data_IF_326548864958
#
_entry.id   IF_326548864958
#
_cell.length_a   1.000
_cell.length_b   1.000
_cell.length_c   1.000
_cell.angle_alpha   90.00
_cell.angle_beta   90.00
_cell.angle_gamma   90.00
#
_symmetry.space_group_name_H-M   'P 1'
#
loop_
_entity.id
_entity.type
_entity.pdbx_description
1 polymer ?
#
# COMPACT_ATOMS: atom_id res chain seq x y z
N UNK A 1 -35.36 -24.64 34.29
CA UNK A 1 -36.28 -22.99 34.48
C UNK A 1 -35.05 -21.79 34.94
N UNK A 2 -34.44 -20.90 33.92
CA UNK A 2 -33.61 -20.43 34.75
C UNK A 2 -32.02 -19.80 33.48
N UNK A 3 -32.35 -19.29 32.36
CA UNK A 3 -30.81 -18.82 31.47
C UNK A 3 -30.77 -17.24 31.98
N UNK A 4 -29.58 -17.59 32.18
CA UNK A 4 -28.71 -16.17 32.23
C UNK A 4 -27.76 -15.83 30.92
N UNK A 5 -28.47 -14.98 29.90
CA UNK A 5 -27.11 -14.62 29.04
C UNK A 5 -26.14 -13.82 30.08
N UNK A 6 -25.34 -14.16 29.47
CA UNK A 6 -24.08 -13.32 29.47
C UNK A 6 -23.63 -12.39 28.15
N UNK A 7 -23.74 -11.20 28.61
CA UNK A 7 -23.76 -9.99 27.54
C UNK A 7 -22.38 -10.25 27.73
N UNK A 8 -21.21 -10.62 26.15
CA UNK A 8 -19.90 -10.33 25.79
C UNK A 8 -19.98 -9.51 25.36
N UNK A 9 -19.49 -8.16 26.01
CA UNK A 9 -19.21 -6.56 25.00
C UNK A 9 -17.80 -7.22 24.62
N UNK A 10 -17.25 -7.38 23.75
CA UNK A 10 -16.40 -7.61 22.79
C UNK A 10 -16.06 -6.70 21.49
N UNK A 11 -15.71 -5.54 22.07
CA UNK A 11 -14.81 -4.41 21.13
C UNK A 11 -14.10 -4.46 21.13
N UNK A 12 -13.43 -5.62 19.60
CA UNK A 12 -12.66 -6.16 19.16
C UNK A 12 -11.79 -4.95 18.54
N UNK A 13 -11.08 -4.16 18.72
CA UNK A 13 -10.33 -3.07 18.34
C UNK A 13 -9.20 -3.37 16.52
N UNK A 14 -10.46 -2.53 15.69
CA UNK A 14 -10.00 -2.52 13.69
C UNK A 14 -8.35 -1.20 14.47
N UNK A 15 -8.04 -0.67 15.39
CA UNK A 15 -7.00 0.54 15.97
C UNK A 15 -5.97 -0.64 16.17
N UNK A 16 -5.34 -1.64 16.00
CA UNK A 16 -4.22 -1.88 16.76
C UNK A 16 -3.50 -2.29 15.42
N UNK A 17 -3.90 -2.57 14.21
CA UNK A 17 -3.34 -3.16 13.12
C UNK A 17 -2.66 -2.04 12.52
N UNK A 18 -3.34 -1.21 12.22
CA UNK A 18 -2.61 0.30 11.98
C UNK A 18 -1.66 1.04 12.85
N UNK A 19 -1.09 0.64 14.34
CA UNK A 19 -0.57 1.01 14.87
C UNK A 19 0.92 0.26 15.23
N UNK A 20 0.72 -1.04 14.55
CA UNK A 20 1.28 -2.03 14.79
C UNK A 20 2.00 -1.80 13.49
N UNK A 21 2.10 -1.54 12.37
CA UNK A 21 2.46 -1.24 11.09
C UNK A 21 2.93 0.11 11.15
N UNK A 22 2.44 1.04 11.55
CA UNK A 22 3.65 2.30 11.79
C UNK A 22 4.67 2.26 12.73
N UNK A 23 4.85 1.13 13.58
CA UNK A 23 5.82 1.62 14.48
C UNK A 23 6.53 0.22 13.92
N UNK A 24 6.49 -0.70 12.85
CA UNK A 24 7.43 -1.42 12.11
C UNK A 24 8.10 -0.52 10.93
N UNK A 25 6.99 0.24 10.12
CA UNK A 25 7.76 1.45 9.44
C UNK A 25 8.63 2.54 9.99
N UNK A 26 8.54 2.95 11.18
CA UNK A 26 9.31 3.82 11.98
C UNK A 26 10.76 3.15 12.39
N UNK A 27 10.40 1.66 12.85
CA UNK A 27 11.81 1.16 13.23
C UNK A 27 12.63 0.60 11.92
N UNK A 28 11.91 0.65 10.38
CA UNK A 28 12.58 0.07 9.36
C UNK A 28 13.46 1.67 9.30
N UNK A 29 12.47 2.64 9.36
CA UNK A 29 13.09 4.13 8.84
C UNK A 29 14.60 4.56 9.67
N UNK A 30 14.21 3.99 11.15
CA UNK A 30 15.31 4.40 12.48
C UNK A 30 16.49 3.60 11.79
N UNK A 31 16.44 2.09 11.38
CA UNK A 31 17.25 1.42 11.27
C UNK A 31 17.96 1.65 10.19
N UNK A 32 17.29 2.44 8.70
CA UNK A 32 17.63 2.98 7.45
C UNK A 32 18.64 3.92 7.99
N UNK A 33 18.06 5.01 9.03
CA UNK A 33 19.32 6.03 9.57
C UNK A 33 20.35 5.85 10.26
N UNK A 34 20.27 4.36 10.78
CA UNK A 34 21.51 4.35 11.78
C UNK A 34 22.76 3.25 10.40
N UNK A 35 21.99 3.19 9.32
CA UNK A 35 23.25 2.29 8.56
C UNK A 35 24.17 3.85 7.79
N UNK A 36 25.15 3.68 7.89
CA UNK A 36 26.14 4.83 7.82
C UNK A 36 26.20 4.84 6.20
N UNK A 37 25.83 5.60 5.18
CA UNK A 37 26.06 5.93 4.05
C UNK A 37 26.36 7.70 3.71
N UNK A 38 27.25 8.37 3.85
CA UNK A 38 27.59 9.43 3.95
C UNK A 38 26.92 10.81 4.35
N UNK A 39 26.83 10.67 5.68
CA UNK A 39 26.49 12.13 6.68
C UNK A 39 25.06 12.71 6.27
N UNK A 40 24.55 12.57 5.77
CA UNK A 40 23.08 12.39 5.33
C UNK A 40 22.45 12.64 7.31
N UNK A 41 21.82 13.59 7.92
CA UNK A 41 21.36 13.64 9.07
C UNK A 41 20.10 12.88 8.89
N UNK A 42 19.76 12.36 8.32
CA UNK A 42 17.99 12.64 8.10
C UNK A 42 17.67 12.43 9.66
N UNK A 43 16.31 13.65 9.10
CA UNK A 43 15.64 13.89 10.60
C UNK A 43 14.35 13.51 10.12
N UNK A 44 13.45 12.49 10.18
CA UNK A 44 12.34 11.95 10.13
C UNK A 44 10.80 12.70 11.29
N UNK A 45 10.30 13.40 11.20
CA UNK A 45 9.31 13.70 11.95
C UNK A 45 7.65 13.11 11.17
N UNK A 46 7.02 12.41 11.67
CA UNK A 46 6.16 11.89 11.52
C UNK A 46 4.82 12.69 11.45
N UNK A 47 4.06 12.94 11.05
CA UNK A 47 2.74 13.84 11.41
C UNK A 47 1.48 13.82 10.18
N UNK A 48 0.49 14.01 10.94
CA UNK A 48 -0.54 13.39 9.82
C UNK A 48 -0.65 14.75 8.99
N UNK A 49 -0.64 15.82 9.22
CA UNK A 49 -0.02 17.25 7.74
C UNK A 49 1.26 17.85 8.57
N UNK A 50 1.46 18.04 7.65
CA UNK A 50 2.95 19.44 7.48
C UNK A 50 2.03 20.55 6.24
N UNK A 51 1.95 21.57 6.79
CA UNK A 51 1.64 22.81 5.87
C UNK A 51 3.19 22.90 5.18
N UNK A 52 2.79 22.67 3.66
CA UNK A 52 4.15 23.04 2.60
C UNK A 52 5.53 24.27 3.43
N UNK A 53 4.69 25.49 3.52
CA UNK A 53 5.07 26.89 4.16
C UNK A 53 5.99 26.97 4.58
N UNK A 54 5.58 25.76 5.95
CA UNK A 54 6.56 25.71 7.47
C UNK A 54 7.52 24.86 6.87
N UNK A 55 7.77 24.41 5.91
CA UNK A 55 9.16 23.29 5.76
C UNK A 55 10.27 24.46 5.60
N UNK A 56 11.57 24.08 6.59
CA UNK A 56 12.97 24.88 5.84
C UNK A 56 13.40 24.31 4.66
N UNK A 57 13.97 25.40 4.19
CA UNK A 57 14.78 24.63 3.18
C UNK A 57 15.59 23.85 3.04
N UNK A 58 15.40 22.81 1.61
CA UNK A 58 16.30 21.63 1.90
C UNK A 58 15.51 20.32 2.34
N UNK A 59 14.62 20.41 3.07
CA UNK A 59 13.51 19.90 3.41
C UNK A 59 13.05 18.91 2.54
N UNK A 60 12.88 16.92 2.36
CA UNK A 60 11.93 16.72 1.36
C UNK A 60 10.67 16.53 2.03
N UNK A 61 9.26 16.54 1.40
CA UNK A 61 7.83 15.96 2.33
C UNK A 61 7.85 14.42 1.79
N UNK A 62 7.62 13.91 2.17
CA UNK A 62 7.07 12.43 1.68
C UNK A 62 5.55 11.71 2.77
N UNK A 63 4.47 11.61 1.45
CA UNK A 63 3.70 10.92 2.05
C UNK A 63 3.31 9.65 1.63
N UNK A 64 2.90 8.66 2.80
CA UNK A 64 2.97 7.37 2.74
C UNK A 64 1.42 6.89 2.83
N UNK A 65 0.93 6.14 1.54
CA UNK A 65 -0.35 6.00 1.33
C UNK A 65 -0.23 4.64 1.50
N UNK A 66 -1.22 4.28 2.14
CA UNK A 66 -1.43 2.40 1.63
C UNK A 66 -2.45 2.26 0.66
N UNK A 67 -2.75 1.37 0.17
CA UNK A 67 -3.68 0.83 -0.63
C UNK A 67 -5.18 1.00 0.07
N UNK A 68 -6.39 1.23 -0.50
CA UNK A 68 -7.58 0.55 -0.29
C UNK A 68 -7.73 -1.21 -0.07
N UNK A 69 -8.76 -1.09 0.32
CA UNK A 69 -9.29 -2.85 0.58
C UNK A 69 -9.23 -3.19 -1.09
N UNK A 70 -8.46 -4.29 -0.97
CA UNK A 70 -8.22 -5.17 -2.23
C UNK A 70 -8.99 -6.46 -2.05
N UNK A 71 -9.09 -6.97 -2.99
CA UNK A 71 -9.69 -8.57 -2.89
C UNK A 71 -8.97 -9.59 -2.30
N UNK A 72 -8.09 -9.41 -2.43
CA UNK A 72 -7.18 -10.14 -0.78
C UNK A 72 -6.97 -9.92 0.57
N UNK A 73 -7.40 -8.55 0.36
CA UNK A 73 -7.76 -8.16 2.14
C UNK A 73 -9.57 -8.98 2.70
N UNK A 74 -10.26 -8.91 1.26
CA UNK A 74 -11.51 -8.93 1.99
C UNK A 74 -11.34 -11.19 1.60
N UNK A 75 -10.58 -11.64 0.71
CA UNK A 75 -10.59 -12.98 1.14
C UNK A 75 -9.98 -13.51 2.76
N UNK A 76 -9.07 -12.66 2.92
CA UNK A 76 -8.16 -13.38 3.93
C UNK A 76 -9.58 -12.77 5.32
N UNK A 77 -10.11 -12.24 5.27
CA UNK A 77 -11.01 -11.47 6.25
C UNK A 77 -12.57 -12.58 6.40
N UNK A 78 -12.85 -13.36 4.76
CA UNK A 78 -13.78 -14.17 4.94
C UNK A 78 -13.02 -15.69 5.38
N UNK A 79 -12.04 -15.95 5.22
CA UNK A 79 -11.68 -17.14 5.23
C UNK A 79 -11.40 -17.70 6.59
N UNK A 80 -11.84 -18.97 6.84
CA UNK A 80 -11.51 -19.30 8.33
C UNK A 80 -10.25 -19.66 8.63
N UNK A 81 -9.41 -19.92 7.69
CA UNK A 81 -7.96 -19.80 7.93
C UNK A 81 -7.22 -18.55 8.01
N UNK A 82 -6.02 -18.38 8.63
CA UNK A 82 -5.06 -17.60 8.88
C UNK A 82 -3.91 -17.97 7.56
N UNK A 83 -3.42 -17.20 7.49
CA UNK A 83 -1.78 -17.40 6.85
C UNK A 83 -0.82 -17.82 7.66
N UNK A 84 -0.74 -18.96 6.88
CA UNK A 84 0.42 -19.89 7.70
C UNK A 84 1.78 -20.72 6.84
N UNK A 85 2.03 -19.76 5.70
CA UNK A 85 2.88 -20.29 4.83
C UNK A 85 4.56 -19.91 5.23
N UNK A 86 4.87 -19.07 6.65
CA UNK A 86 6.09 -19.26 7.46
C UNK A 86 5.99 -20.55 8.42
N UNK A 87 4.89 -20.58 8.78
CA UNK A 87 4.51 -21.81 10.38
C UNK A 87 4.30 -23.01 9.61
N UNK A 88 3.56 -23.51 9.76
CA UNK A 88 3.05 -25.20 9.20
C UNK A 88 2.84 -25.31 7.82
N UNK A 89 2.64 -23.98 6.97
CA UNK A 89 2.32 -24.32 5.62
C UNK A 89 1.21 -25.71 5.44
N UNK A 90 0.19 -25.42 5.64
CA UNK A 90 -1.01 -26.39 5.65
C UNK A 90 -1.60 -26.22 4.55
N UNK A 91 -0.88 -25.52 3.71
CA UNK A 91 -1.94 -25.20 2.05
C UNK A 91 -3.29 -24.34 2.21
N UNK A 92 -3.74 -24.40 3.82
CA UNK A 92 -4.89 -23.72 3.87
C UNK A 92 -4.91 -21.91 3.61
N UNK A 93 -3.86 -21.77 3.65
CA UNK A 93 -3.84 -19.89 3.80
C UNK A 93 -4.31 -19.16 2.47
N UNK A 94 -5.54 -18.38 2.79
CA UNK A 94 -6.30 -17.77 1.97
C UNK A 94 -5.46 -16.85 0.58
N UNK A 95 -4.22 -16.31 1.05
CA UNK A 95 -3.68 -15.62 0.03
C UNK A 95 -2.71 -16.60 -1.35
N UNK A 96 -3.42 -18.07 -1.00
CA UNK A 96 -2.40 -18.82 -1.92
C UNK A 96 -3.76 -19.30 -3.31
N UNK A 97 -4.53 -18.94 -3.08
CA UNK A 97 -5.66 -18.63 -3.97
C UNK A 97 -4.99 -18.05 -5.42
N UNK A 98 -5.07 -18.71 -6.24
CA UNK A 98 -4.66 -18.18 -7.72
C UNK A 98 -5.27 -17.28 -8.53
N UNK A 99 -7.03 -17.18 -8.13
CA UNK A 99 -7.63 -15.83 -8.40
C UNK A 99 -7.29 -14.77 -8.09
N UNK A 100 -6.43 -14.91 -6.21
CA UNK A 100 -6.06 -13.64 -6.09
C UNK A 100 -5.15 -13.03 -6.68
N UNK A 101 -4.36 -13.22 -7.98
CA UNK A 101 -3.22 -12.45 -8.17
C UNK A 101 -3.68 -11.32 -8.21
N UNK A 102 -2.58 -10.21 -8.21
CA UNK A 102 -2.88 -9.02 -8.73
C UNK A 102 -4.38 -8.48 -8.37
N UNK A 103 -4.61 -8.35 -7.40
CA UNK A 103 -6.05 -8.57 -7.15
C UNK A 103 -6.40 -6.91 -7.00
N UNK A 104 -7.43 -6.34 -7.43
CA UNK A 104 -8.25 -5.14 -7.70
C UNK A 104 -8.63 -4.50 -6.25
N UNK A 105 -8.66 -3.42 -6.28
CA UNK A 105 -9.81 -2.66 -4.97
C UNK A 105 -11.10 -3.76 -4.86
N UNK A 106 -11.48 -3.44 -4.00
CA UNK A 106 -13.37 -3.84 -3.74
C UNK A 106 -13.70 -2.39 -3.89
N UNK A 107 -15.03 -2.63 -4.21
CA UNK A 107 -16.06 -1.36 -4.15
C UNK A 107 -15.95 -0.91 -2.54
N UNK A 108 -15.71 -0.95 -1.71
CA UNK A 108 -15.12 -0.41 -0.49
C UNK A 108 -13.34 0.13 -0.71
N UNK A 109 -12.99 -0.30 -1.74
CA UNK A 109 -11.13 -0.02 -1.41
C UNK A 109 -11.48 1.57 -2.53
N UNK A 110 -12.11 1.16 -3.46
CA UNK A 110 -12.90 2.21 -4.17
C UNK A 110 -13.36 3.49 -3.70
N UNK A 111 -14.29 3.54 -2.82
CA UNK A 111 -14.66 4.51 -2.14
C UNK A 111 -13.54 5.05 -0.96
N UNK A 112 -12.75 4.09 -0.25
CA UNK A 112 -11.48 4.62 0.74
C UNK A 112 -10.42 5.33 -0.07
N UNK A 113 -10.34 4.79 -1.83
CA UNK A 113 -9.60 5.97 -2.80
C UNK A 113 -10.47 7.24 -2.87
N UNK A 114 -11.36 7.34 -3.01
CA UNK A 114 -12.38 8.18 -3.63
C UNK A 114 -11.99 9.53 -2.22
N UNK A 115 -12.47 9.31 -1.20
CA UNK A 115 -12.32 9.36 0.48
C UNK A 115 -10.95 10.18 0.20
N UNK A 116 -9.61 9.78 0.16
CA UNK A 116 -8.42 10.08 -0.06
C UNK A 116 -8.68 10.94 -0.97
N UNK A 117 -8.90 10.74 -2.48
CA UNK A 117 -9.26 12.20 -3.45
C UNK A 117 -9.62 13.18 -3.05
N UNK A 118 -10.89 13.37 -2.05
CA UNK A 118 -11.33 14.69 -1.41
C UNK A 118 -10.42 15.01 -0.24
N UNK A 119 -9.44 14.38 0.28
CA UNK A 119 -8.42 15.02 1.53
C UNK A 119 -7.14 15.10 0.90
N UNK A 120 -6.93 14.77 -0.07
CA UNK A 120 -5.19 15.39 -0.66
C UNK A 120 -5.53 16.62 -1.63
N UNK A 121 -7.23 16.95 -2.15
CA UNK A 121 -7.61 18.20 -2.50
C UNK A 121 -7.92 19.47 -1.30
N UNK A 122 -8.80 19.01 -0.89
CA UNK A 122 -8.59 19.80 0.59
C UNK A 122 -7.08 20.31 0.77
N UNK A 123 -6.61 19.34 0.97
CA UNK A 123 -5.16 19.74 1.97
C UNK A 123 -4.12 20.34 0.85
N UNK A 124 -4.49 20.62 -0.73
CA UNK A 124 -3.90 21.14 -1.55
C UNK A 124 -3.08 20.66 -2.18
N UNK A 125 -2.72 19.02 -2.00
CA UNK A 125 -1.25 18.57 -1.51
C UNK A 125 -0.71 18.48 -3.43
N UNK A 126 0.09 19.21 -3.54
CA UNK A 126 0.94 19.11 -4.60
C UNK A 126 2.33 18.46 -4.95
N UNK A 127 2.05 16.81 -4.79
CA UNK A 127 3.77 16.16 -5.11
C UNK A 127 4.43 16.12 -6.32
N UNK A 128 5.29 16.57 -6.47
CA UNK A 128 6.84 16.89 -7.46
C UNK A 128 6.33 15.48 -8.00
N UNK A 129 6.36 14.20 -7.60
CA UNK A 129 6.10 12.59 -8.27
C UNK A 129 5.33 11.91 -7.45
N UNK A 130 4.34 11.21 -7.80
CA UNK A 130 3.82 10.36 -6.95
C UNK A 130 4.27 8.73 -7.50
N UNK A 131 4.71 8.37 -6.54
CA UNK A 131 5.58 7.09 -6.35
C UNK A 131 4.75 5.82 -6.30
N UNK A 132 4.57 4.66 -7.35
CA UNK A 132 3.44 3.86 -6.80
C UNK A 132 3.87 2.53 -6.82
N UNK A 133 3.37 1.28 -6.03
CA UNK A 133 3.54 -0.06 -6.00
C UNK A 133 3.37 -0.55 -7.98
N UNK A 134 4.07 -1.57 -8.60
CA UNK A 134 3.70 -2.31 -9.75
C UNK A 134 2.14 -2.79 -9.63
N UNK A 135 1.49 -3.17 -8.48
CA UNK A 135 0.30 -3.72 -8.14
C UNK A 135 -1.14 -3.05 -8.20
N UNK A 136 -1.78 -4.08 -8.92
CA UNK A 136 -3.30 -3.03 -9.18
C UNK A 136 -4.24 -2.07 -8.37
N UNK A 137 -4.10 -2.96 -6.68
CA UNK A 137 -4.91 -2.49 -6.06
C UNK A 137 -4.22 -0.64 -5.65
N UNK A 138 -2.65 -0.92 -5.49
CA UNK A 138 -2.05 0.84 -5.03
C UNK A 138 -2.05 1.41 -6.00
N UNK A 139 -2.00 1.22 -7.46
CA UNK A 139 -1.86 1.82 -8.76
C UNK A 139 -3.49 2.60 -8.82
N UNK A 140 -4.46 1.42 -8.73
CA UNK A 140 -6.02 2.01 -8.83
C UNK A 140 -5.88 3.11 -7.52
N UNK A 141 -5.59 3.13 -6.40
CA UNK A 141 -5.72 3.34 -5.02
C UNK A 141 -4.90 5.17 -5.46
N UNK A 142 -3.59 4.82 -5.80
CA UNK A 142 -2.87 6.31 -6.25
C UNK A 142 -3.45 7.14 -7.28
N UNK A 143 -3.89 6.83 -8.41
CA UNK A 143 -4.67 7.17 -9.60
C UNK A 143 -5.98 7.86 -9.41
N UNK A 144 -6.80 7.30 -8.49
CA UNK A 144 -7.96 7.92 -7.94
C UNK A 144 -7.77 8.55 -6.68
N UNK A 145 -6.74 8.51 -6.07
CA UNK A 145 -6.58 9.35 -4.63
C UNK A 145 -5.96 10.63 -4.79
N UNK A 146 -5.19 10.75 -6.24
CA UNK A 146 -4.21 12.31 -6.65
C UNK A 146 -5.11 12.17 -8.02
N UNK A 147 -6.20 12.49 -8.05
CA UNK A 147 -7.26 12.41 -9.34
C UNK A 147 -6.87 13.82 -9.66
N UNK A 148 -7.11 14.97 -8.65
CA UNK A 148 -6.39 16.09 -9.01
C UNK A 148 -5.27 16.44 -9.80
N UNK A 149 -4.52 15.84 -9.62
CA UNK A 149 -3.30 16.10 -10.67
C UNK A 149 -2.88 15.42 -12.24
N UNK A 150 -3.95 14.61 -12.34
CA UNK A 150 -4.15 14.16 -13.54
C UNK A 150 -5.13 15.24 -14.30
N UNK A 151 -6.27 15.96 -13.50
CA UNK A 151 -7.34 16.82 -14.56
C UNK A 151 -6.67 17.52 -14.03
N UNK A 152 -6.09 18.21 -13.73
CA UNK A 152 -5.38 19.95 -13.24
C UNK A 152 -4.22 19.72 -14.33
N UNK A 153 -4.72 19.99 -15.47
CA UNK A 153 -3.82 20.05 -16.50
C UNK A 153 -2.60 21.18 -16.56
N UNK A 154 -2.47 22.12 -15.65
CA UNK A 154 -1.42 23.08 -15.40
C UNK A 154 -0.20 22.62 -14.83
N UNK A 155 -0.02 21.48 -14.43
CA UNK A 155 1.37 20.64 -13.93
C UNK A 155 1.53 19.56 -14.40
N UNK A 156 2.12 18.49 -15.41
CA UNK A 156 1.78 17.41 -15.28
C UNK A 156 3.08 16.52 -14.59
N UNK A 157 2.22 16.25 -13.83
CA UNK A 157 2.81 15.26 -11.78
C UNK A 157 3.18 13.75 -12.84
N UNK A 158 4.27 13.18 -12.98
CA UNK A 158 4.59 11.72 -13.25
C UNK A 158 4.44 10.98 -12.29
N UNK A 159 3.58 10.07 -12.70
CA UNK A 159 2.79 8.60 -11.95
C UNK A 159 4.04 7.73 -11.82
N UNK A 160 5.05 7.12 -11.03
CA UNK A 160 6.02 6.18 -11.68
C UNK A 160 6.35 4.75 -10.49
N UNK A 161 5.55 3.80 -11.92
CA UNK A 161 5.54 2.49 -11.22
C UNK A 161 6.65 2.08 -10.31
N UNK A 162 7.24 2.06 -9.38
CA UNK A 162 8.26 1.31 -8.26
C UNK A 162 8.26 0.37 -7.60
N UNK A 163 9.16 -0.67 -8.25
CA UNK A 163 9.25 -1.98 -7.69
C UNK A 163 9.58 -2.24 -6.00
N UNK A 164 10.13 -1.51 -5.72
CA UNK A 164 10.87 -1.04 -4.35
C UNK A 164 9.70 -0.70 -3.46
N UNK A 165 8.57 -0.60 -4.11
CA UNK A 165 7.28 0.03 -3.06
C UNK A 165 6.33 -1.16 -3.02
N UNK A 166 6.44 -2.06 -3.47
CA UNK A 166 5.90 -3.56 -2.71
C UNK A 166 5.38 -3.91 -1.15
N UNK A 167 4.30 -4.14 -0.62
CA UNK A 167 4.21 -5.26 0.67
C UNK A 167 5.26 -6.43 0.86
N UNK A 168 4.91 -7.00 0.14
CA UNK A 168 5.93 -8.33 0.05
C UNK A 168 5.98 -8.95 -1.07
N UNK A 169 7.26 -9.78 -1.57
CA UNK A 169 7.70 -10.37 -2.96
C UNK A 169 7.63 -11.37 -2.46
N UNK A 170 6.56 -12.35 -3.07
CA UNK A 170 6.88 -13.68 -3.89
C UNK A 170 6.46 -14.51 -2.50
N UNK A 171 5.62 -14.54 -1.71
CA UNK A 171 5.22 -15.63 -0.65
C UNK A 171 3.79 -15.85 -1.16
N UNK A 172 2.92 -14.92 -1.52
CA UNK A 172 1.23 -15.07 -1.77
C UNK A 172 0.86 -14.70 -3.54
N UNK A 173 0.04 -15.40 -3.77
CA UNK A 173 -0.72 -15.51 -4.90
C UNK A 173 -0.73 -13.51 -5.22
N UNK A 174 -1.22 -13.05 -4.13
CA UNK A 174 -1.53 -11.69 -4.20
C UNK A 174 -0.41 -10.47 -4.34
N UNK A 175 0.78 -10.89 -3.88
CA UNK A 175 1.70 -10.80 -4.05
C UNK A 175 2.36 -10.30 -5.66
N UNK A 176 2.05 -11.40 -6.82
CA UNK A 176 2.12 -11.78 -8.12
C UNK A 176 1.41 -10.52 -8.58
N UNK A 177 2.51 -10.26 -9.96
CA UNK A 177 1.87 -8.86 -10.76
C UNK A 177 1.32 -9.45 -11.98
N UNK A 178 0.47 -8.82 -12.62
CA UNK A 178 -0.17 -10.02 -14.26
C UNK A 178 1.24 -9.42 -14.83
N UNK A 179 0.79 -9.78 -16.17
CA UNK A 179 2.04 -9.13 -17.29
C UNK A 179 1.88 -7.78 -17.65
N UNK A 180 3.15 -7.46 -17.79
CA UNK A 180 3.59 -5.71 -17.99
C UNK A 180 2.79 -5.16 -18.96
N UNK A 181 2.30 -5.87 -19.87
CA UNK A 181 1.72 -5.35 -21.11
C UNK A 181 0.43 -5.37 -20.85
N UNK A 182 -0.35 -6.08 -20.10
CA UNK A 182 -1.60 -5.89 -19.67
C UNK A 182 -1.90 -4.53 -18.87
N UNK A 183 -1.28 -4.48 -17.65
CA UNK A 183 -1.34 -3.18 -17.08
C UNK A 183 -0.96 -2.27 -17.20
N UNK A 184 0.12 -2.37 -18.33
CA UNK A 184 0.61 -0.55 -19.16
C UNK A 184 -0.60 -0.28 -20.01
N UNK A 185 -1.35 -1.39 -20.48
CA UNK A 185 -2.73 -1.29 -21.01
C UNK A 185 -3.95 -0.72 -20.51
N UNK A 186 -3.66 -1.02 -18.74
CA UNK A 186 -4.64 -0.77 -18.28
C UNK A 186 -4.50 0.62 -17.18
N UNK A 187 -3.15 0.86 -17.48
CA UNK A 187 -3.10 2.35 -16.71
C UNK A 187 -1.80 3.19 -17.51
N UNK A 188 -2.40 3.81 -18.40
CA UNK A 188 -1.64 4.48 -19.64
C UNK A 188 -0.99 5.79 -19.03
N UNK A 189 -1.74 6.09 -17.70
CA UNK A 189 -0.81 7.32 -17.14
C UNK A 189 0.51 7.14 -16.27
N UNK A 190 0.84 5.83 -16.37
CA UNK A 190 1.27 5.35 -14.96
C UNK A 190 2.60 4.99 -16.56
N UNK A 191 4.46 5.20 -15.57
CA UNK A 191 5.18 5.14 -16.24
C UNK A 191 6.12 3.50 -15.64
N UNK A 192 6.50 2.73 -16.12
CA UNK A 192 6.57 1.44 -16.15
C UNK A 192 8.36 1.11 -16.64
N UNK A 193 8.75 2.73 -17.28
CA UNK A 193 10.10 2.11 -17.77
C UNK A 193 11.11 1.48 -16.60
N UNK A 194 11.32 2.03 -15.18
CA UNK A 194 11.81 1.05 -14.34
C UNK A 194 11.64 -0.66 -14.26
N UNK A 195 10.33 -0.90 -14.73
CA UNK A 195 10.24 -2.58 -14.53
C UNK A 195 10.94 -3.28 -15.35
N UNK A 196 11.79 -4.23 -15.22
CA UNK A 196 12.74 -4.94 -15.76
C UNK A 196 12.15 -6.58 -15.27
N UNK A 197 12.26 -7.63 -16.09
CA UNK A 197 12.12 -8.86 -16.51
C UNK A 197 10.40 -9.47 -15.78
N UNK A 198 10.41 -10.63 -15.98
CA UNK A 198 9.37 -11.28 -15.42
C UNK A 198 9.30 -11.27 -14.07
N UNK A 199 7.71 -10.81 -13.37
CA UNK A 199 7.46 -10.79 -12.49
C UNK A 199 7.36 -12.07 -11.67
N UNK A 200 8.38 -12.92 -10.99
CA UNK A 200 8.08 -14.07 -10.44
C UNK A 200 8.08 -14.09 -9.17
N UNK A 201 6.91 -14.89 -8.12
CA UNK A 201 7.15 -15.60 -7.10
C UNK A 201 9.02 -15.95 -6.20
N UNK A 202 8.95 -15.32 -5.53
CA UNK A 202 10.78 -15.67 -5.01
C UNK A 202 9.97 -17.26 -5.17
N UNK A 203 10.85 -18.21 -5.37
CA UNK A 203 11.29 -19.20 -5.58
C UNK A 203 11.14 -20.23 -4.24
N UNK A 204 10.15 -20.68 -3.80
CA UNK A 204 10.46 -21.21 -2.23
C UNK A 204 11.85 -21.65 -2.25
N UNK A 205 12.78 -21.86 -2.42
CA UNK A 205 14.02 -22.58 -2.17
C UNK A 205 15.08 -21.84 -1.88
N UNK A 206 15.26 -20.68 -0.90
CA UNK A 206 15.43 -20.11 -0.11
C UNK A 206 15.63 -20.26 1.36
#
# INVERSE_FOLDING_TARGET
MGAKMGRCCGTTTLHNHEEQEKETHLRFLQAASAAKQEDWIIRMKASRYVPTETLARGTKLIYFVRHGQGYHNLAAAESKFRCDCREENTGNCPYLDAELTDPKLTPLGVKQANKLARITKELKLQPEIVYLSPLCRAIQTGLVGFTHLIEEKSVSVPFVAAPGAREQSGLHMCDKRRNLKDIKEEFPQVDFEHIKGVDDLRSQTE
#
